data_IF_632589035504
#
_entry.id   IF_632589035504
#
_cell.length_a   1.000
_cell.length_b   1.000
_cell.length_c   1.000
_cell.angle_alpha   90.00
_cell.angle_beta   90.00
_cell.angle_gamma   90.00
#
_symmetry.space_group_name_H-M   'P 1'
#
loop_
_entity.id
_entity.type
_entity.pdbx_description
1 polymer ?
#
# COMPACT_ATOMS: atom_id res chain seq x y z
N UNK A 1 12.98 12.69 10.32
CA UNK A 1 12.11 12.22 11.53
C UNK A 1 13.10 11.25 11.68
N UNK A 2 13.38 11.15 13.17
CA UNK A 2 14.06 9.94 13.66
C UNK A 2 13.46 9.34 14.61
N UNK A 3 13.54 8.20 14.48
CA UNK A 3 12.66 6.98 15.23
C UNK A 3 14.03 6.42 16.51
N UNK A 4 13.55 6.59 17.70
CA UNK A 4 14.02 6.07 18.84
C UNK A 4 14.79 4.38 18.02
N UNK A 5 15.97 3.78 18.66
CA UNK A 5 16.33 2.23 18.18
C UNK A 5 15.45 1.47 18.93
N UNK A 6 15.21 0.80 17.91
CA UNK A 6 14.02 -0.89 19.18
C UNK A 6 12.93 -0.27 19.41
N UNK A 7 12.48 0.91 18.80
CA UNK A 7 10.96 1.12 18.65
C UNK A 7 10.70 1.34 17.34
N UNK A 8 8.80 0.44 17.16
CA UNK A 8 8.37 0.17 15.82
C UNK A 8 7.56 2.05 15.78
N UNK A 9 8.14 2.67 14.81
CA UNK A 9 7.02 3.93 14.39
C UNK A 9 6.19 3.67 13.37
N UNK A 10 5.03 4.72 13.64
CA UNK A 10 3.54 4.40 13.29
C UNK A 10 3.78 5.69 12.67
N UNK A 11 3.42 6.00 11.19
CA UNK A 11 3.11 7.02 10.06
C UNK A 11 2.05 7.16 9.25
N UNK A 12 0.80 7.74 9.97
CA UNK A 12 -0.38 7.48 8.78
C UNK A 12 0.22 8.95 7.41
N UNK A 13 -0.11 8.17 6.66
CA UNK A 13 0.47 9.46 5.14
C UNK A 13 -1.25 10.07 4.81
N UNK A 14 -1.78 9.36 4.79
CA UNK A 14 -3.33 9.21 5.07
C UNK A 14 -4.38 8.18 5.49
N UNK A 15 -5.42 8.95 5.82
CA UNK A 15 -6.67 7.72 6.56
C UNK A 15 -6.73 7.89 7.69
N UNK A 16 -6.39 8.65 8.48
CA UNK A 16 -6.39 8.25 10.16
C UNK A 16 -7.26 9.33 10.39
N UNK A 17 -7.72 10.54 10.16
CA UNK A 17 -8.83 11.21 10.39
C UNK A 17 -10.16 11.59 9.32
N UNK A 18 -10.15 10.75 8.02
CA UNK A 18 -10.93 10.74 7.19
C UNK A 18 -11.09 9.37 6.81
N UNK A 19 -12.42 9.31 6.43
CA UNK A 19 -12.81 7.86 5.40
C UNK A 19 -12.34 8.41 3.77
N UNK A 20 -11.78 7.60 3.48
CA UNK A 20 -11.09 7.56 2.15
C UNK A 20 -10.03 6.65 2.23
N UNK A 21 -8.84 7.09 0.69
CA UNK A 21 -7.76 6.54 0.94
C UNK A 21 -6.65 6.41 1.98
N UNK A 22 -6.23 5.18 1.68
CA UNK A 22 -5.16 4.37 3.26
C UNK A 22 -3.92 4.44 2.33
N UNK A 23 -2.89 5.20 3.41
CA UNK A 23 -1.64 4.81 3.36
C UNK A 23 -0.43 4.73 4.66
N UNK A 24 -0.33 3.43 5.19
CA UNK A 24 0.37 3.70 6.62
C UNK A 24 1.84 3.49 6.46
N UNK A 25 2.40 3.76 7.11
CA UNK A 25 3.82 3.41 7.43
C UNK A 25 4.44 3.22 9.01
N UNK A 26 5.28 2.28 8.71
CA UNK A 26 5.44 1.56 9.86
C UNK A 26 6.93 1.33 9.43
N UNK A 27 7.51 1.51 10.70
CA UNK A 27 9.08 1.81 10.64
C UNK A 27 9.79 1.47 11.98
N UNK A 28 10.53 -0.06 11.79
CA UNK A 28 11.71 -0.45 13.24
C UNK A 28 13.08 -0.27 12.68
N UNK A 29 13.99 -0.06 13.02
CA UNK A 29 15.69 0.30 13.16
C UNK A 29 15.95 0.49 11.75
N UNK A 30 15.32 1.35 11.18
CA UNK A 30 15.82 2.60 10.00
C UNK A 30 14.99 1.47 8.53
N UNK A 31 14.00 0.60 8.54
CA UNK A 31 13.68 0.15 7.77
C UNK A 31 12.19 0.28 7.72
N UNK A 32 11.38 -0.06 6.52
CA UNK A 32 10.55 0.60 6.49
C UNK A 32 9.18 -0.71 5.24
N UNK A 33 7.94 -0.59 6.28
CA UNK A 33 7.13 -1.05 5.18
C UNK A 33 5.62 -0.13 5.12
N UNK A 34 4.94 -0.13 4.07
CA UNK A 34 3.92 0.49 3.38
C UNK A 34 3.00 -0.41 3.57
N UNK A 35 1.74 -0.05 4.37
CA UNK A 35 0.20 -1.00 4.40
C UNK A 35 -0.59 -0.20 3.64
N UNK A 36 -0.87 -0.58 2.31
CA UNK A 36 -2.32 0.15 1.38
C UNK A 36 -1.36 1.44 1.02
N UNK A 37 -1.80 1.75 -0.24
CA UNK A 37 -1.58 2.97 -1.02
C UNK A 37 -3.20 3.08 -1.95
N UNK A 38 -3.79 3.74 -1.68
CA UNK A 38 -5.13 3.95 -1.89
C UNK A 38 -4.84 5.13 -2.99
N UNK A 39 -6.58 5.73 -3.35
CA UNK A 39 -6.94 6.54 -3.74
C UNK A 39 -7.78 6.70 -2.99
N UNK A 40 -8.54 8.49 -2.91
CA UNK A 40 -9.61 9.02 -3.02
C UNK A 40 -10.57 9.76 -4.06
N UNK A 41 -11.68 9.94 -3.60
CA UNK A 41 -12.56 10.65 -4.44
C UNK A 41 -12.79 11.87 -3.86
N UNK A 42 -13.03 12.92 -5.25
CA UNK A 42 -13.12 14.34 -4.67
C UNK A 42 -14.44 14.67 -3.63
N UNK A 43 -15.33 15.54 -3.02
CA UNK A 43 -15.99 16.28 -2.47
C UNK A 43 -16.69 17.08 -3.30
N UNK A 44 -17.95 17.93 -3.53
CA UNK A 44 -18.90 18.29 -4.58
C UNK A 44 -17.63 19.73 -4.20
N UNK A 45 -16.81 19.86 -3.35
CA UNK A 45 -15.91 21.31 -3.48
C UNK A 45 -15.01 21.61 -4.37
N UNK A 46 -13.93 20.17 -5.04
CA UNK A 46 -13.57 19.67 -5.93
C UNK A 46 -13.72 20.02 -6.81
N UNK A 47 -14.54 20.95 -7.96
CA UNK A 47 -14.74 20.99 -8.91
C UNK A 47 -13.96 20.40 -10.01
N UNK A 48 -13.81 19.70 -11.34
CA UNK A 48 -12.90 19.27 -11.96
C UNK A 48 -11.38 18.70 -11.78
N UNK A 49 -11.75 18.07 -10.71
CA UNK A 49 -10.80 17.29 -9.73
C UNK A 49 -11.64 15.51 -10.03
N UNK A 50 -10.57 14.70 -10.78
CA UNK A 50 -11.29 13.26 -10.25
C UNK A 50 -10.93 12.09 -9.98
N UNK A 51 -9.81 12.69 -8.98
CA UNK A 51 -9.16 12.12 -7.67
C UNK A 51 -8.28 12.48 -7.07
N UNK A 52 -7.84 11.71 -5.70
CA UNK A 52 -7.04 12.39 -4.78
C UNK A 52 -6.13 11.50 -4.89
N UNK A 53 -4.69 12.04 -4.56
CA UNK A 53 -3.63 11.05 -4.15
C UNK A 53 -3.08 11.38 -3.17
N UNK A 54 -2.28 10.46 -2.77
CA UNK A 54 -1.25 10.69 -0.90
C UNK A 54 0.00 11.69 -1.30
N UNK A 55 0.13 12.01 -0.66
CA UNK A 55 1.71 12.68 -1.08
C UNK A 55 2.07 11.88 -1.30
N UNK A 56 3.47 11.67 -2.26
CA UNK A 56 3.88 10.53 -2.17
C UNK A 56 5.68 10.67 -1.61
N UNK A 57 6.12 12.10 -1.95
CA UNK A 57 7.66 12.67 -1.71
C UNK A 57 7.81 12.41 -0.24
N UNK A 58 7.52 11.80 0.86
CA UNK A 58 7.96 11.40 2.06
C UNK A 58 8.70 9.44 1.62
N UNK A 59 7.22 8.73 0.72
CA UNK A 59 7.71 7.36 0.20
C UNK A 59 9.33 7.63 -0.67
N UNK A 60 8.99 8.34 -1.59
CA UNK A 60 10.06 8.74 -2.25
C UNK A 60 11.57 8.51 -1.65
N UNK A 61 11.70 9.62 -0.31
CA UNK A 61 12.66 9.52 0.16
C UNK A 61 13.38 8.41 1.22
N UNK A 62 12.56 7.58 1.28
CA UNK A 62 12.54 6.23 2.09
C UNK A 62 12.69 5.07 1.07
N UNK A 63 12.10 5.45 -0.46
CA UNK A 63 12.26 4.48 -1.57
C UNK A 63 13.34 3.01 -1.08
N UNK A 64 14.67 3.57 -0.79
CA UNK A 64 15.53 2.54 -0.27
C UNK A 64 15.65 1.65 0.45
N UNK A 65 14.91 1.83 1.68
CA UNK A 65 14.40 1.52 3.14
C UNK A 65 13.49 0.77 3.18
N UNK A 66 12.29 0.77 1.82
CA UNK A 66 10.93 0.59 1.64
C UNK A 66 11.33 -1.12 1.44
N UNK A 67 11.06 -2.31 2.25
CA UNK A 67 11.14 -3.45 1.86
C UNK A 67 10.07 -4.07 1.42
N UNK A 68 8.74 -3.32 1.17
CA UNK A 68 7.51 -4.09 0.52
C UNK A 68 6.24 -3.36 1.08
N UNK A 69 5.33 -3.23 0.03
CA UNK A 69 3.98 -3.03 0.00
C UNK A 69 2.73 -3.99 0.36
N UNK A 70 2.10 -3.63 1.44
CA UNK A 70 1.53 -4.95 1.79
C UNK A 70 -0.17 -4.31 1.63
N UNK A 71 -0.49 -4.99 0.56
CA UNK A 71 -2.16 -4.58 0.49
C UNK A 71 -3.22 -5.69 0.78
N UNK A 72 -3.87 -5.25 1.52
CA UNK A 72 -4.98 -5.27 2.84
C UNK A 72 -6.41 -5.92 1.74
N UNK A 73 -6.41 -5.55 0.68
CA UNK A 73 -7.74 -5.74 -0.27
C UNK A 73 -7.72 -5.38 -1.28
N UNK A 74 -8.74 -5.51 -2.35
CA UNK A 74 -8.97 -5.01 -3.90
C UNK A 74 -9.70 -3.70 -3.81
N UNK A 75 -10.28 -2.65 -2.92
CA UNK A 75 -10.73 -1.77 -2.93
C UNK A 75 -9.76 -0.44 -3.50
N UNK A 76 -10.44 0.43 -4.32
CA UNK A 76 -9.51 1.88 -4.62
C UNK A 76 -9.14 2.29 -3.85
N UNK A 77 -9.58 2.81 -2.83
CA UNK A 77 -9.09 4.00 -1.44
C UNK A 77 -7.51 2.50 -0.57
N UNK A 78 -7.12 1.41 -0.94
CA UNK A 78 -6.36 0.74 -0.59
C UNK A 78 -5.17 0.70 -1.45
N UNK A 79 -5.87 0.36 -2.91
CA UNK A 79 -4.97 -0.22 -4.01
C UNK A 79 -4.43 1.22 -5.05
N UNK A 80 -5.54 1.92 -5.66
CA UNK A 80 -5.78 2.14 -6.30
C UNK A 80 -4.64 3.41 -6.88
N UNK A 81 -3.81 3.97 -6.16
CA UNK A 81 -2.74 5.04 -6.32
C UNK A 81 -1.68 3.89 -6.70
N UNK A 82 -1.33 3.10 -6.73
CA UNK A 82 -0.12 2.35 -7.15
C UNK A 82 0.29 2.29 -8.68
N UNK A 83 -0.57 3.03 -9.79
CA UNK A 83 -0.07 2.70 -10.44
C UNK A 83 0.08 4.41 -11.29
N UNK A 84 -0.20 4.78 -10.35
CA UNK A 84 0.20 6.43 -10.67
C UNK A 84 1.68 6.89 -9.88
N UNK A 85 1.51 5.77 -9.10
CA UNK A 85 3.27 5.99 -7.92
C UNK A 85 4.37 4.44 -8.81
N UNK A 86 3.78 4.07 -10.04
CA UNK A 86 4.51 2.67 -10.59
C UNK A 86 5.92 2.94 -10.83
N UNK A 87 6.41 3.97 -11.57
CA UNK A 87 8.21 3.95 -11.64
C UNK A 87 8.87 3.83 -10.26
N UNK A 88 8.43 4.90 -9.24
CA UNK A 88 8.81 5.05 -7.92
C UNK A 88 8.95 3.68 -7.14
N UNK A 89 8.04 2.24 -7.62
CA UNK A 89 8.19 1.85 -6.71
C UNK A 89 9.11 0.73 -6.79
N UNK A 90 10.11 0.28 -6.15
CA UNK A 90 11.35 -0.67 -6.10
C UNK A 90 11.46 -1.86 -5.20
N UNK A 91 9.87 -1.81 -4.55
CA UNK A 91 10.07 -2.84 -3.48
C UNK A 91 9.13 -4.05 -3.58
N UNK A 92 8.93 -5.18 -3.54
CA UNK A 92 8.10 -6.38 -3.68
C UNK A 92 6.58 -5.77 -2.78
N UNK A 93 5.62 -6.07 -4.06
CA UNK A 93 3.80 -5.29 -3.14
C UNK A 93 3.25 -6.69 -2.91
N UNK A 94 2.89 -6.96 -2.03
CA UNK A 94 2.44 -8.37 -1.27
C UNK A 94 0.90 -7.67 -1.22
N UNK A 95 0.11 -9.35 -1.37
CA UNK A 95 -1.34 -9.12 -1.47
C UNK A 95 -2.30 -10.69 -1.56
N UNK A 96 -3.23 -10.72 -1.12
CA UNK A 96 -4.01 -11.83 -1.35
C UNK A 96 -3.99 -12.19 -3.24
N UNK A 97 -4.02 -13.18 -3.51
CA UNK A 97 -4.25 -13.83 -4.95
C UNK A 97 -5.27 -13.23 -5.84
N UNK A 98 -6.31 -12.66 -5.45
CA UNK A 98 -7.12 -11.87 -5.83
C UNK A 98 -7.33 -10.58 -5.88
N UNK A 99 -6.46 -9.57 -4.76
CA UNK A 99 -5.39 -8.69 -4.63
C UNK A 99 -4.77 -8.04 -6.33
N UNK A 100 -3.89 -8.96 -5.88
CA UNK A 100 -2.78 -8.86 -7.04
C UNK A 100 -3.03 -9.13 -8.90
N UNK A 101 -4.54 -9.83 -8.67
CA UNK A 101 -5.36 -10.70 -9.98
C UNK A 101 -5.89 -8.78 -10.01
N UNK A 102 -6.37 -8.32 -9.40
CA UNK A 102 -7.67 -7.13 -9.69
C UNK A 102 -5.94 -5.80 -10.04
N UNK A 103 -4.74 -5.57 -8.89
CA UNK A 103 -3.88 -4.63 -9.58
C UNK A 103 -2.98 -5.44 -11.14
N UNK A 104 -2.95 -5.72 -11.14
CA UNK A 104 -2.48 -6.39 -12.40
C UNK A 104 -3.36 -6.32 -13.36
N UNK A 105 -4.22 -6.58 -13.35
CA UNK A 105 -6.04 -6.35 -14.68
C UNK A 105 -5.45 -4.41 -15.03
N UNK A 106 -5.66 -3.92 -13.62
CA UNK A 106 -5.62 -2.48 -13.69
C UNK A 106 -4.76 -2.18 -14.75
N UNK A 107 -3.39 -2.78 -13.93
CA UNK A 107 -2.29 -1.62 -14.49
C UNK A 107 -2.11 -2.24 -16.24
N UNK A 108 -2.53 -3.42 -16.57
CA UNK A 108 -2.64 -3.47 -17.80
C UNK A 108 -3.20 -2.54 -19.01
N UNK A 109 -4.67 -2.17 -18.20
CA UNK A 109 -5.90 -1.64 -18.70
C UNK A 109 -5.63 -0.09 -18.43
N UNK A 110 -4.58 0.12 -18.22
CA UNK A 110 -4.25 1.77 -18.25
C UNK A 110 -2.47 1.80 -18.79
N UNK A 111 -2.02 1.15 -19.40
CA UNK A 111 -1.08 0.49 -20.06
C UNK A 111 0.15 0.89 -19.94
N UNK A 112 0.40 0.26 -18.33
CA UNK A 112 1.26 0.29 -17.76
C UNK A 112 2.55 -0.90 -18.04
N UNK A 113 3.51 -0.47 -18.59
CA UNK A 113 4.68 -1.61 -18.95
C UNK A 113 5.62 -2.44 -17.77
N UNK A 114 5.99 -1.21 -16.94
CA UNK A 114 6.86 -1.55 -15.58
C UNK A 114 6.63 -2.96 -14.87
N UNK A 115 7.25 -4.09 -15.05
CA UNK A 115 6.90 -5.14 -14.51
C UNK A 115 7.44 -4.93 -13.07
N UNK A 116 5.92 -5.39 -11.87
CA UNK A 116 6.40 -5.10 -10.77
C UNK A 116 6.24 -6.20 -10.36
N UNK A 117 7.44 -6.32 -9.01
CA UNK A 117 7.44 -7.97 -7.60
C UNK A 117 5.82 -8.22 -7.51
N UNK A 118 5.75 -9.26 -7.43
CA UNK A 118 4.11 -9.15 -6.69
C UNK A 118 4.25 -10.57 -6.15
N UNK A 119 4.22 -10.40 -4.60
CA UNK A 119 3.97 -11.49 -4.07
C UNK A 119 2.81 -12.33 -3.40
N UNK A 120 2.02 -13.22 -3.51
CA UNK A 120 1.10 -13.85 -2.93
C UNK A 120 1.28 -14.39 -1.29
N UNK A 121 0.39 -13.86 -0.25
CA UNK A 121 0.63 -14.13 0.86
C UNK A 121 -1.03 -15.26 0.78
N UNK A 122 -0.42 -16.88 1.72
CA UNK A 122 -1.53 -17.18 1.80
C UNK A 122 -2.88 -16.86 3.09
N UNK A 123 -3.69 -17.31 2.65
CA UNK A 123 -4.52 -16.76 3.51
C UNK A 123 -3.39 -17.64 5.59
N UNK A 124 -4.00 -16.91 6.28
CA UNK A 124 -3.59 -17.10 7.73
C UNK A 124 -1.76 -17.18 7.80
N UNK A 125 -1.00 -16.38 6.93
CA UNK A 125 0.13 -16.61 6.64
C UNK A 125 1.30 -15.50 7.85
N UNK A 126 2.45 -15.89 8.38
CA UNK A 126 3.17 -14.99 8.38
C UNK A 126 4.30 -14.93 7.58
N UNK A 127 4.56 -13.73 7.50
CA UNK A 127 5.72 -13.43 6.35
C UNK A 127 6.98 -12.56 7.45
N UNK A 128 7.85 -13.25 6.82
CA UNK A 128 9.19 -12.34 7.79
C UNK A 128 9.94 -11.56 6.44
N UNK A 129 10.23 -10.37 7.03
CA UNK A 129 10.58 -9.39 6.04
C UNK A 129 11.76 -9.06 7.02
N UNK A 130 12.96 -9.20 7.08
CA UNK A 130 14.06 -8.70 8.40
C UNK A 130 13.60 -9.06 9.61
N UNK A 131 13.57 -7.51 10.16
CA UNK A 131 12.99 -7.29 11.16
C UNK A 131 11.31 -7.13 11.92
N UNK A 132 10.44 -7.05 10.62
CA UNK A 132 9.36 -6.86 10.20
C UNK A 132 8.93 -8.76 10.96
N UNK A 133 7.71 -8.96 10.93
CA UNK A 133 6.79 -9.81 11.29
C UNK A 133 5.16 -10.03 10.83
N UNK A 134 4.96 -10.04 9.59
CA UNK A 134 3.21 -9.78 9.47
C UNK A 134 2.68 -11.06 9.70
N UNK A 135 1.60 -10.77 10.12
CA UNK A 135 0.74 -11.61 10.42
C UNK A 135 -0.95 -11.51 9.41
N UNK A 136 -1.28 -12.10 8.45
CA UNK A 136 -2.43 -11.97 7.88
C UNK A 136 -3.68 -12.52 8.27
N UNK A 137 -4.85 -12.03 8.64
CA UNK A 137 -5.93 -12.05 9.79
C UNK A 137 -6.79 -12.12 8.57
N UNK A 138 -7.13 -12.86 8.00
CA UNK A 138 -8.72 -12.73 7.10
C UNK A 138 -9.86 -12.06 7.97
N UNK A 139 -10.44 -11.24 7.34
CA UNK A 139 -11.54 -9.71 7.29
C UNK A 139 -13.17 -10.52 6.72
N UNK A 140 -14.31 -9.98 6.92
CA UNK A 140 -15.35 -10.29 6.56
C UNK A 140 -15.35 -8.88 5.72
N UNK A 141 -15.42 -8.53 4.38
CA UNK A 141 -15.43 -7.86 3.50
C UNK A 141 -16.31 -7.80 2.24
N UNK A 142 -16.69 -6.96 1.56
CA UNK A 142 -17.60 -7.24 0.52
C UNK A 142 -16.70 -7.39 -0.63
N UNK A 143 -15.00 -6.84 -0.90
CA UNK A 143 -14.51 -8.06 -2.02
C UNK A 143 -13.72 -8.97 -1.30
N UNK A 144 -13.40 -10.33 -2.29
CA UNK A 144 -13.01 -11.91 -1.76
C UNK A 144 -11.67 -11.30 -1.15
N UNK A 145 -10.92 -12.41 0.35
CA UNK A 145 -9.69 -12.48 0.20
C UNK A 145 -9.95 -11.36 1.41
N UNK A 146 -9.89 -10.26 1.58
CA UNK A 146 -9.93 -9.32 2.77
C UNK A 146 -9.20 -9.93 3.89
N UNK A 147 -7.86 -8.83 4.12
CA UNK A 147 -7.57 -9.24 5.69
C UNK A 147 -6.70 -8.14 6.00
#
# INVERSE_FOLDING_TARGET
MKFKKDNLGFIPVVGSEQIGMNANLYQFNDQWILVDLGIAFPDETQIGVDILLPDFDFIKKIKNKLLGIFLTHAHEDHYGAIQYFIDEINCPIWGSEFTLAMLKKKLLDNGNKKKLTLKHYPRKSSIRLNEFEIDTIQNSHSVPQSV
#
